data_IF_849752945474
#
_entry.id   IF_849752945474
#
_cell.length_a   1.000
_cell.length_b   1.000
_cell.length_c   1.000
_cell.angle_alpha   90.00
_cell.angle_beta   90.00
_cell.angle_gamma   90.00
#
_symmetry.space_group_name_H-M   'P 1'
#
loop_
_entity.id
_entity.type
_entity.pdbx_description
1 polymer ?
#
# COMPACT_ATOMS: atom_id res chain seq x y z
N UNK A 1 14.03 24.89 34.47
CA UNK A 1 14.61 23.98 34.20
C UNK A 1 14.89 23.85 32.83
N UNK A 2 16.04 24.55 32.31
CA UNK A 2 16.97 24.82 31.21
C UNK A 2 16.98 23.60 30.53
N UNK A 3 17.40 23.51 28.89
CA UNK A 3 18.17 22.39 28.55
C UNK A 3 18.04 20.86 28.71
N UNK A 4 17.89 20.38 27.30
CA UNK A 4 18.71 20.81 25.88
C UNK A 4 18.10 20.08 24.50
N UNK A 5 18.09 20.88 23.92
CA UNK A 5 17.82 20.40 22.13
C UNK A 5 19.12 19.73 22.01
N UNK A 6 19.23 18.64 21.29
CA UNK A 6 19.78 18.04 20.22
C UNK A 6 19.95 18.09 18.95
N UNK A 7 21.08 19.32 18.24
CA UNK A 7 20.40 19.93 16.93
C UNK A 7 21.79 19.33 16.33
N UNK A 8 21.78 17.71 15.44
CA UNK A 8 22.64 17.49 14.93
C UNK A 8 23.31 18.01 13.62
N UNK A 9 24.55 18.51 13.90
CA UNK A 9 24.68 19.14 12.80
C UNK A 9 26.08 18.37 12.02
N UNK A 10 25.69 18.66 10.08
CA UNK A 10 26.06 18.18 9.17
C UNK A 10 27.68 18.80 9.18
N UNK A 11 28.55 18.02 9.41
CA UNK A 11 30.12 18.46 8.81
C UNK A 11 30.05 18.57 7.47
N UNK A 12 30.53 19.93 7.13
CA UNK A 12 30.87 20.37 5.76
C UNK A 12 32.20 19.33 5.63
N UNK A 13 32.53 19.13 4.15
CA UNK A 13 33.36 18.35 3.76
C UNK A 13 34.86 19.39 3.48
N UNK A 14 36.13 18.67 3.51
CA UNK A 14 37.39 19.45 3.91
C UNK A 14 37.67 19.50 2.32
N UNK A 15 38.54 20.88 1.91
CA UNK A 15 38.74 21.28 0.71
C UNK A 15 39.74 20.56 0.55
N UNK A 16 40.39 19.75 -0.44
CA UNK A 16 41.95 18.85 -0.66
C UNK A 16 42.52 19.46 -1.32
N UNK A 17 43.78 20.52 -1.23
CA UNK A 17 44.82 20.62 -1.05
C UNK A 17 45.86 20.23 -2.35
N UNK A 18 45.77 20.63 -3.02
CA UNK A 18 47.33 20.76 -4.41
C UNK A 18 48.29 21.59 -4.08
N UNK A 19 49.24 20.55 -3.74
CA UNK A 19 50.43 21.41 -3.72
C UNK A 19 51.62 21.43 -5.23
N UNK A 20 52.04 22.76 -5.06
CA UNK A 20 52.34 23.53 -6.30
C UNK A 20 54.05 22.55 -6.57
N UNK A 21 54.32 23.02 -7.62
CA UNK A 21 55.55 22.44 -8.25
C UNK A 21 56.87 23.24 -7.11
N UNK A 22 58.06 22.14 -7.26
CA UNK A 22 59.49 22.56 -7.68
C UNK A 22 60.26 21.73 -8.53
N UNK A 23 61.46 22.39 -9.49
CA UNK A 23 62.22 21.27 -9.80
C UNK A 23 63.61 20.51 -9.70
N UNK A 24 63.87 19.42 -10.15
CA UNK A 24 65.47 18.99 -10.85
C UNK A 24 65.29 17.89 -11.43
N UNK A 25 66.15 18.53 -12.87
CA UNK A 25 67.47 18.45 -13.56
C UNK A 25 67.56 17.14 -13.61
N UNK A 26 67.98 17.15 -15.21
CA UNK A 26 69.27 16.19 -15.78
C UNK A 26 68.64 14.84 -16.27
N UNK A 27 69.26 14.76 -17.60
CA UNK A 27 69.55 13.77 -19.13
C UNK A 27 69.94 12.59 -18.33
N UNK A 28 69.05 11.68 -19.08
CA UNK A 28 69.44 10.59 -19.64
C UNK A 28 68.15 10.16 -20.58
N UNK A 29 69.10 10.02 -21.94
CA UNK A 29 68.46 9.50 -22.81
C UNK A 29 68.76 8.00 -23.13
N UNK A 30 67.53 7.00 -22.57
CA UNK A 30 67.66 6.08 -22.80
C UNK A 30 66.52 5.57 -23.61
N UNK A 31 66.51 5.47 -25.17
CA UNK A 31 66.17 5.25 -26.47
C UNK A 31 64.75 3.65 -26.02
N UNK A 32 63.66 4.14 -25.21
CA UNK A 32 62.74 3.37 -24.88
C UNK A 32 61.74 2.96 -26.26
N UNK A 33 62.33 1.84 -26.92
CA UNK A 33 61.73 1.30 -28.02
C UNK A 33 60.42 1.02 -27.67
N UNK A 34 59.38 1.52 -27.24
CA UNK A 34 57.81 2.07 -27.53
C UNK A 34 57.23 0.76 -28.48
N UNK A 35 57.07 -0.49 -27.89
CA UNK A 35 56.18 -1.26 -28.26
C UNK A 35 54.90 -0.62 -29.11
N UNK A 36 54.89 -0.84 -30.40
CA UNK A 36 53.79 -0.55 -31.00
C UNK A 36 52.74 -1.11 -30.44
N UNK A 37 51.89 -0.29 -29.61
CA UNK A 37 50.78 -0.77 -29.22
C UNK A 37 50.02 -1.11 -30.87
N UNK A 38 49.87 -2.08 -31.25
CA UNK A 38 49.08 -2.68 -32.70
C UNK A 38 47.87 -2.47 -32.36
N UNK A 39 47.17 -0.77 -32.22
CA UNK A 39 46.37 -0.39 -32.76
C UNK A 39 45.42 -1.74 -33.24
N UNK A 40 44.77 -2.64 -32.62
CA UNK A 40 43.82 -4.06 -33.22
C UNK A 40 42.73 -2.89 -33.86
N UNK A 41 42.63 -2.75 -35.03
CA UNK A 41 41.26 -2.10 -35.31
C UNK A 41 40.64 -3.51 -35.33
N UNK A 42 39.17 -3.53 -34.38
CA UNK A 42 38.03 -4.13 -34.70
C UNK A 42 37.49 -4.22 -35.71
N UNK A 43 37.50 -5.15 -36.18
CA UNK A 43 36.97 -5.42 -37.47
C UNK A 43 35.10 -5.77 -37.62
N UNK A 44 35.05 -5.37 -38.63
CA UNK A 44 33.82 -5.17 -38.69
C UNK A 44 33.16 -6.31 -38.21
N UNK A 45 33.78 -7.80 -38.72
CA UNK A 45 32.84 -9.35 -38.28
C UNK A 45 32.88 -9.20 -36.78
N UNK A 46 34.29 -9.02 -36.10
CA UNK A 46 33.85 -8.93 -34.72
C UNK A 46 33.14 -8.20 -33.79
N UNK A 47 33.04 -7.09 -34.45
CA UNK A 47 31.77 -6.09 -33.92
C UNK A 47 29.88 -6.69 -34.30
N UNK A 48 30.34 -7.34 -35.82
CA UNK A 48 28.86 -7.94 -36.14
C UNK A 48 28.52 -9.10 -35.05
N UNK A 49 30.05 -10.18 -34.77
CA UNK A 49 29.32 -11.17 -34.09
C UNK A 49 28.86 -10.80 -32.11
N UNK A 50 29.81 -9.73 -32.15
CA UNK A 50 29.26 -9.31 -30.68
C UNK A 50 27.97 -8.82 -30.70
N UNK A 51 27.56 -7.84 -31.71
CA UNK A 51 25.53 -7.75 -31.73
C UNK A 51 25.26 -9.02 -31.62
N UNK A 52 25.34 -9.47 -32.33
CA UNK A 52 24.70 -11.16 -32.74
C UNK A 52 24.63 -11.80 -31.32
N UNK A 53 25.46 -11.95 -30.65
CA UNK A 53 25.36 -12.73 -29.19
C UNK A 53 25.32 -11.59 -28.28
N UNK A 54 25.38 -10.81 -28.34
CA UNK A 54 24.24 -9.80 -27.39
C UNK A 54 22.88 -9.45 -27.66
N UNK A 55 21.75 -9.75 -28.85
CA UNK A 55 20.70 -9.86 -29.16
C UNK A 55 20.18 -11.12 -28.66
N UNK A 56 21.22 -12.25 -28.91
CA UNK A 56 20.34 -13.59 -28.64
C UNK A 56 20.72 -13.66 -26.81
N UNK A 57 21.74 -13.29 -25.92
CA UNK A 57 21.41 -13.24 -24.79
C UNK A 57 20.21 -11.86 -23.93
N UNK A 58 20.18 -11.09 -24.89
CA UNK A 58 19.27 -9.60 -24.24
C UNK A 58 17.92 -10.84 -25.07
N UNK A 59 17.30 -11.24 -25.93
CA UNK A 59 16.19 -11.85 -25.95
C UNK A 59 15.64 -13.15 -24.98
N UNK A 60 17.28 -13.88 -24.84
CA UNK A 60 17.00 -14.85 -23.35
C UNK A 60 16.37 -14.42 -22.29
N UNK A 61 17.27 -13.01 -22.20
CA UNK A 61 16.71 -12.57 -20.56
C UNK A 61 15.65 -12.38 -20.49
N UNK A 62 14.86 -11.60 -21.43
CA UNK A 62 13.74 -10.93 -21.44
C UNK A 62 12.42 -12.24 -20.80
N UNK A 63 12.50 -13.01 -21.79
CA UNK A 63 12.05 -14.36 -21.22
C UNK A 63 11.99 -15.03 -19.85
N UNK A 64 13.38 -14.76 -19.56
CA UNK A 64 13.56 -15.15 -17.72
C UNK A 64 12.58 -14.28 -16.91
N UNK A 65 12.71 -13.52 -17.18
CA UNK A 65 11.89 -11.85 -16.41
C UNK A 65 10.71 -11.95 -16.55
N UNK A 66 9.78 -12.49 -17.60
CA UNK A 66 8.25 -12.65 -17.91
C UNK A 66 8.09 -13.49 -16.40
N UNK A 67 6.75 -12.64 -15.69
CA UNK A 67 6.67 -13.36 -14.47
C UNK A 67 7.35 -13.72 -13.30
N UNK A 68 8.24 -13.29 -12.85
CA UNK A 68 9.41 -12.88 -11.61
C UNK A 68 8.42 -11.54 -10.83
N UNK A 69 8.11 -10.71 -11.56
CA UNK A 69 7.72 -8.87 -11.41
C UNK A 69 6.00 -10.13 -10.56
N UNK A 70 5.32 -11.03 -11.45
CA UNK A 70 4.04 -11.01 -10.97
C UNK A 70 4.05 -11.66 -9.56
N UNK A 71 4.43 -12.95 -9.45
CA UNK A 71 5.08 -13.53 -8.42
C UNK A 71 5.21 -13.25 -6.94
N UNK A 72 6.58 -12.13 -6.90
CA UNK A 72 6.99 -10.88 -6.19
C UNK A 72 5.92 -10.29 -5.82
N UNK A 73 4.98 -9.74 -6.50
CA UNK A 73 3.56 -9.09 -6.33
C UNK A 73 2.35 -9.55 -5.51
N UNK A 74 2.25 -11.04 -6.02
CA UNK A 74 1.57 -11.82 -5.35
C UNK A 74 1.98 -12.07 -4.07
N UNK A 75 3.26 -12.55 -3.75
CA UNK A 75 3.91 -12.71 -2.59
C UNK A 75 3.84 -11.40 -1.62
N UNK A 76 4.03 -10.44 -1.84
CA UNK A 76 3.75 -8.70 -1.62
C UNK A 76 2.62 -8.57 -0.78
N UNK A 77 1.40 -9.17 -1.68
CA UNK A 77 -0.18 -8.84 -1.17
C UNK A 77 -0.19 -9.60 0.05
N UNK A 78 0.22 -11.29 -0.08
CA UNK A 78 -0.20 -12.27 0.64
C UNK A 78 0.95 -11.95 2.14
N UNK A 79 1.61 -11.18 1.86
CA UNK A 79 2.69 -10.71 3.50
C UNK A 79 1.78 -9.58 3.69
N UNK A 80 0.86 -8.51 3.24
CA UNK A 80 0.28 -7.60 3.37
C UNK A 80 -0.92 -7.99 3.97
N UNK A 81 -2.11 -8.65 3.22
CA UNK A 81 -3.08 -8.95 3.94
C UNK A 81 -2.98 -9.94 5.34
N UNK A 82 -1.84 -10.88 5.27
CA UNK A 82 -1.26 -11.10 6.88
C UNK A 82 -1.24 -9.83 8.22
N UNK A 83 -0.36 -9.04 7.50
CA UNK A 83 -0.47 -7.87 8.26
C UNK A 83 -1.96 -7.38 8.75
N UNK A 84 -2.08 -7.24 7.90
CA UNK A 84 -4.32 -6.45 8.40
C UNK A 84 -4.83 -7.62 9.21
N UNK A 85 -4.86 -9.40 8.75
CA UNK A 85 -5.29 -10.18 9.67
C UNK A 85 -4.36 -9.79 10.98
N UNK A 86 -3.17 -9.72 11.08
CA UNK A 86 -2.66 -9.51 12.64
C UNK A 86 -3.12 -8.51 13.13
N UNK A 87 -3.56 -7.34 12.65
CA UNK A 87 -4.03 -6.05 13.21
C UNK A 87 -5.25 -6.16 13.55
N UNK A 88 -6.48 -7.02 12.74
CA UNK A 88 -7.95 -7.17 12.93
C UNK A 88 -7.92 -8.07 14.39
N UNK A 89 -7.11 -9.04 14.16
CA UNK A 89 -6.98 -9.74 15.34
C UNK A 89 -6.77 -9.06 16.70
N UNK A 90 -5.83 -8.59 16.87
CA UNK A 90 -5.31 -7.83 17.71
C UNK A 90 -5.97 -6.69 17.93
N UNK A 91 -6.81 -6.14 17.45
CA UNK A 91 -8.18 -4.97 17.48
C UNK A 91 -9.41 -5.88 18.19
N UNK A 92 -9.03 -7.08 17.84
CA UNK A 92 -10.62 -7.79 18.71
C UNK A 92 -9.74 -8.49 19.82
N UNK A 93 -8.97 -8.84 19.69
CA UNK A 93 -8.31 -9.34 21.55
C UNK A 93 -8.08 -8.31 22.57
N UNK A 94 -7.76 -6.92 21.88
CA UNK A 94 -7.53 -5.51 22.96
C UNK A 94 -8.86 -4.84 23.16
N UNK A 95 -10.31 -5.20 22.17
CA UNK A 95 -11.40 -4.55 22.65
C UNK A 95 -12.27 -5.40 23.83
N UNK A 96 -11.57 -6.35 24.45
CA UNK A 96 -12.35 -6.67 25.65
C UNK A 96 -13.20 -7.97 25.12
N UNK A 97 -14.45 -7.23 24.33
CA UNK A 97 -16.11 -8.00 23.87
C UNK A 97 -15.43 -8.93 22.44
N UNK A 98 -14.14 -8.86 22.08
CA UNK A 98 -14.30 -9.97 20.66
C UNK A 98 -14.85 -9.34 19.70
N UNK A 99 -15.04 -8.03 19.79
CA UNK A 99 -15.24 -7.07 18.37
C UNK A 99 -14.63 -6.91 17.60
N UNK A 100 -14.80 -7.10 16.18
CA UNK A 100 -14.03 -6.65 15.13
C UNK A 100 -14.59 -5.35 14.66
N UNK A 101 -13.68 -4.22 14.10
CA UNK A 101 -14.53 -3.12 13.71
C UNK A 101 -15.65 -3.23 13.19
N UNK A 102 -16.62 -2.31 13.56
CA UNK A 102 -18.20 -2.20 13.52
C UNK A 102 -18.92 -3.56 13.70
N UNK A 103 -18.79 -3.73 15.01
CA UNK A 103 -19.19 -4.48 15.84
C UNK A 103 -19.55 -3.85 17.06
N UNK A 104 -20.66 -4.62 17.70
CA UNK A 104 -20.78 -4.05 19.29
C UNK A 104 -21.16 -2.48 19.48
N UNK A 105 -19.65 -2.20 20.42
CA UNK A 105 -19.42 -0.96 21.07
C UNK A 105 -18.69 -0.09 19.66
N UNK A 106 -18.35 -0.91 18.63
CA UNK A 106 -17.77 -0.05 17.57
C UNK A 106 -18.64 -0.61 16.61
N UNK A 107 -20.12 -0.72 16.74
CA UNK A 107 -20.84 0.11 15.62
C UNK A 107 -20.89 1.19 14.81
N UNK A 108 -21.13 1.33 13.71
CA UNK A 108 -20.88 2.30 12.94
C UNK A 108 -22.10 3.08 13.14
N UNK A 109 -23.71 2.68 13.24
CA UNK A 109 -24.80 2.95 13.71
C UNK A 109 -25.56 2.76 15.30
N UNK A 110 -26.04 3.68 15.37
CA UNK A 110 -26.72 3.21 16.51
C UNK A 110 -27.84 2.60 17.07
N UNK A 111 -28.17 1.39 16.22
CA UNK A 111 -28.62 0.60 16.51
C UNK A 111 -28.04 -0.90 16.53
N UNK A 112 -27.81 -1.55 17.16
CA UNK A 112 -26.59 -2.27 17.04
C UNK A 112 -27.36 -3.76 16.74
N UNK A 113 -28.64 -4.08 16.81
CA UNK A 113 -29.56 -4.98 16.93
C UNK A 113 -30.26 -4.84 15.19
N UNK A 114 -29.90 -3.68 14.90
CA UNK A 114 -30.72 -2.82 12.92
C UNK A 114 -29.76 -2.36 12.46
N UNK A 115 -30.73 -2.28 11.18
CA UNK A 115 -29.90 -1.08 10.56
C UNK A 115 -30.40 0.62 10.65
N UNK A 116 -29.72 1.27 10.91
CA UNK A 116 -29.63 3.06 10.99
C UNK A 116 -29.18 3.31 10.86
N UNK A 117 -29.60 4.32 10.21
CA UNK A 117 -28.71 6.01 9.30
C UNK A 117 -28.19 6.77 10.24
N UNK A 118 -28.35 6.81 11.36
CA UNK A 118 -28.07 7.62 12.61
C UNK A 118 -26.53 6.79 12.94
N UNK A 119 -25.42 7.56 13.07
CA UNK A 119 -24.24 7.47 13.79
C UNK A 119 -24.25 7.17 15.03
N UNK A 120 -23.54 5.80 15.49
CA UNK A 120 -23.41 5.73 16.91
C UNK A 120 -22.47 6.94 17.56
N UNK A 121 -23.11 7.38 18.42
CA UNK A 121 -22.70 8.44 19.59
C UNK A 121 -21.75 7.93 20.21
N UNK A 122 -21.28 6.68 20.41
CA UNK A 122 -19.89 6.43 21.11
C UNK A 122 -18.94 6.81 20.29
N UNK A 123 -19.13 6.62 18.98
CA UNK A 123 -18.25 6.59 17.83
C UNK A 123 -17.38 8.40 17.73
N UNK A 124 -15.91 8.48 18.19
CA UNK A 124 -15.70 9.60 17.19
C UNK A 124 -14.53 9.45 15.95
N UNK A 125 -15.60 10.01 15.36
CA UNK A 125 -15.85 9.93 13.91
C UNK A 125 -14.37 11.30 13.86
N UNK A 126 -13.42 10.66 12.66
CA UNK A 126 -12.87 11.64 12.06
C UNK A 126 -13.02 13.44 11.95
N UNK A 127 -12.26 14.18 11.74
CA UNK A 127 -12.56 15.75 11.30
C UNK A 127 -13.05 16.15 9.94
N UNK A 128 -12.17 14.70 8.98
CA UNK A 128 -12.51 15.39 7.64
C UNK A 128 -13.98 14.86 6.76
N UNK A 129 -14.59 13.91 7.54
CA UNK A 129 -15.96 13.68 7.20
C UNK A 129 -17.04 14.68 8.04
N UNK A 130 -16.61 15.51 8.83
CA UNK A 130 -17.60 16.21 9.65
C UNK A 130 -18.63 16.96 8.75
N UNK A 131 -18.43 17.54 7.97
CA UNK A 131 -19.17 17.63 6.61
C UNK A 131 -20.79 16.92 6.05
N UNK A 132 -20.14 15.43 6.54
CA UNK A 132 -21.01 14.39 5.77
C UNK A 132 -22.53 14.53 6.58
N UNK A 133 -23.47 14.10 6.05
CA UNK A 133 -24.75 13.78 6.44
C UNK A 133 -24.68 12.20 7.53
N UNK A 134 -25.52 12.57 9.01
CA UNK A 134 -25.72 10.99 9.72
C UNK A 134 -25.65 9.90 8.63
N UNK A 135 -26.35 10.10 7.30
CA UNK A 135 -26.19 8.48 6.69
C UNK A 135 -25.31 8.46 6.51
N UNK A 136 -24.07 9.40 5.34
CA UNK A 136 -23.16 9.59 4.82
C UNK A 136 -22.15 9.13 5.51
N UNK A 137 -21.93 9.29 6.89
CA UNK A 137 -21.15 8.97 7.50
C UNK A 137 -21.13 7.32 8.17
N UNK A 138 -22.44 6.60 8.52
CA UNK A 138 -22.61 5.14 8.60
C UNK A 138 -22.03 4.48 7.24
N UNK A 139 -22.88 5.34 6.19
CA UNK A 139 -21.81 4.66 4.90
C UNK A 139 -20.64 4.04 4.35
N UNK A 140 -20.27 5.46 5.23
CA UNK A 140 -18.49 5.80 5.00
C UNK A 140 -17.87 5.29 5.86
N UNK A 141 -18.48 4.44 7.45
CA UNK A 141 -17.86 3.96 8.57
C UNK A 141 -18.40 2.29 7.80
N UNK A 142 -19.11 1.90 7.63
CA UNK A 142 -19.78 0.44 6.99
C UNK A 142 -18.72 0.01 5.99
N UNK A 143 -18.37 1.24 5.09
CA UNK A 143 -17.64 0.65 3.50
C UNK A 143 -16.44 -0.16 3.83
N UNK A 144 -16.52 -1.76 3.21
CA UNK A 144 -15.61 -2.87 3.47
C UNK A 144 -14.39 -2.08 3.34
N UNK A 145 -13.64 -1.08 2.69
CA UNK A 145 -12.54 -0.63 2.10
C UNK A 145 -11.98 0.30 3.10
N UNK A 146 -13.21 0.81 4.11
CA UNK A 146 -12.56 1.83 5.19
C UNK A 146 -12.24 0.57 6.55
N UNK A 147 -11.39 0.98 6.65
CA UNK A 147 -10.03 0.60 8.02
C UNK A 147 -9.99 1.39 8.79
N UNK A 148 -10.58 2.38 8.96
CA UNK A 148 -9.92 3.75 9.95
C UNK A 148 -9.92 3.43 11.22
N UNK A 149 -10.68 2.46 11.95
CA UNK A 149 -10.57 2.13 13.24
C UNK A 149 -9.12 1.53 13.69
N UNK A 150 -8.58 0.94 12.71
CA UNK A 150 -7.10 0.56 12.96
C UNK A 150 -6.06 1.43 12.76
N UNK A 151 -6.44 2.82 12.42
CA UNK A 151 -5.12 4.30 12.25
C UNK A 151 -5.82 4.92 13.72
N UNK A 152 -6.81 4.79 14.09
CA UNK A 152 -7.26 5.95 15.17
C UNK A 152 -8.49 5.66 16.05
N UNK A 153 -8.42 6.17 17.42
CA UNK A 153 -9.27 5.31 18.35
C UNK A 153 -10.45 5.92 18.27
N UNK A 154 -11.23 5.00 17.80
CA UNK A 154 -12.75 5.00 17.28
C UNK A 154 -13.43 5.68 18.77
N UNK A 155 -13.04 5.01 19.77
CA UNK A 155 -13.95 5.95 21.08
C UNK A 155 -13.28 7.08 22.10
N UNK A 156 -14.19 7.72 22.82
CA UNK A 156 -13.32 8.95 23.39
C UNK A 156 -13.05 8.39 24.89
N UNK A 157 -13.27 7.55 25.41
CA UNK A 157 -13.17 6.76 26.67
C UNK A 157 -12.38 5.42 26.70
N UNK A 158 -11.79 5.36 25.65
CA UNK A 158 -11.32 3.58 25.75
C UNK A 158 -10.42 3.03 25.73
N UNK A 159 -9.39 4.19 26.44
CA UNK A 159 -7.75 4.32 26.46
C UNK A 159 -7.23 2.32 27.03
N UNK A 160 -6.16 2.42 26.46
CA UNK A 160 -5.57 1.20 26.73
C UNK A 160 -5.10 1.25 28.07
N UNK A 161 -5.82 0.02 29.02
CA UNK A 161 -5.48 -0.38 30.55
C UNK A 161 -4.21 -1.44 29.89
N UNK A 162 -2.72 -1.08 30.45
CA UNK A 162 -1.99 -2.13 31.01
C UNK A 162 -2.61 -3.41 31.79
N UNK A 163 -3.10 -2.85 32.64
CA UNK A 163 -3.23 -4.24 33.98
C UNK A 163 -4.44 -5.12 33.41
N UNK A 164 -5.40 -4.77 32.52
CA UNK A 164 -6.34 -5.67 31.82
C UNK A 164 -5.55 -5.85 30.26
N UNK A 165 -5.26 -5.46 29.98
CA UNK A 165 -4.88 -6.08 28.66
C UNK A 165 -5.66 -5.61 27.74
N UNK A 166 -6.75 -4.68 28.03
CA UNK A 166 -8.00 -3.98 27.26
C UNK A 166 -7.76 -2.79 26.69
N UNK A 167 -8.65 -2.28 26.16
CA UNK A 167 -9.30 -1.08 25.00
C UNK A 167 -8.41 -1.12 23.95
N UNK A 168 -8.20 0.09 23.04
CA UNK A 168 -7.60 0.97 22.32
C UNK A 168 -6.39 0.66 21.87
N UNK A 169 -5.08 -0.18 21.79
CA UNK A 169 -4.07 -0.18 21.58
C UNK A 169 -2.93 -0.05 20.94
N UNK A 170 -4.15 1.17 19.77
CA UNK A 170 -3.37 1.06 18.49
C UNK A 170 -2.76 2.74 18.18
N UNK A 171 -2.49 3.22 17.09
CA UNK A 171 -2.58 2.37 16.08
C UNK A 171 -2.27 0.96 15.47
N UNK A 172 -2.64 -0.01 15.48
CA UNK A 172 -2.69 -1.45 15.01
C UNK A 172 -1.95 -1.59 13.34
N UNK A 173 -2.38 -0.61 12.35
CA UNK A 173 -1.54 -0.43 11.54
C UNK A 173 -0.60 0.72 11.23
N UNK A 174 0.35 0.74 11.03
CA UNK A 174 1.51 1.70 10.90
C UNK A 174 0.94 2.85 9.23
N UNK A 175 0.81 1.84 8.16
CA UNK A 175 1.05 2.49 6.82
C UNK A 175 -0.83 2.81 6.41
N UNK A 176 -1.21 4.33 7.05
CA UNK A 176 -1.91 4.95 6.15
C UNK A 176 -1.65 5.44 4.95
N UNK A 177 -1.98 4.90 3.83
CA UNK A 177 -1.50 4.78 2.40
C UNK A 177 -1.99 6.25 1.94
N UNK A 178 -3.54 6.51 1.88
CA UNK A 178 -4.36 8.00 1.71
C UNK A 178 -5.32 7.55 1.67
N UNK A 179 -6.27 8.90 0.90
CA UNK A 179 -7.47 8.71 1.61
C UNK A 179 -8.20 8.19 -0.29
N UNK A 180 -8.85 6.96 -0.06
CA UNK A 180 -9.47 6.71 -1.06
C UNK A 180 -11.18 6.92 -1.37
N UNK A 181 -10.96 7.26 -2.65
CA UNK A 181 -12.43 8.12 -2.94
C UNK A 181 -13.09 6.93 -4.23
N UNK A 182 -14.31 6.46 -4.32
CA UNK A 182 -15.01 5.37 -4.49
C UNK A 182 -16.23 6.12 -5.48
N UNK A 183 -15.66 6.37 -6.79
CA UNK A 183 -16.85 6.34 -7.70
C UNK A 183 -17.23 5.22 -8.13
N UNK A 184 -18.96 5.15 -7.33
CA UNK A 184 -19.54 3.96 -7.83
C UNK A 184 -19.35 3.46 -9.36
N UNK A 185 -19.37 2.06 -8.63
CA UNK A 185 -19.65 0.51 -9.24
C UNK A 185 -18.58 -0.06 -9.55
N UNK A 186 -17.97 -0.58 -8.52
CA UNK A 186 -16.85 -1.69 -8.70
C UNK A 186 -18.32 -2.81 -9.59
N UNK A 187 -17.75 -3.60 -10.95
CA UNK A 187 -18.25 -4.47 -11.08
C UNK A 187 -18.66 -5.90 -10.24
N UNK A 188 -19.78 -6.07 -10.08
CA UNK A 188 -21.13 -7.12 -9.29
C UNK A 188 -20.28 -7.28 -7.59
N UNK A 189 -21.32 -6.09 -7.26
CA UNK A 189 -22.11 -6.38 -5.64
C UNK A 189 -21.72 -5.63 -4.63
N UNK A 190 -20.60 -4.62 -5.12
CA UNK A 190 -20.63 -3.62 -3.88
C UNK A 190 -21.09 -2.54 -4.66
N UNK A 191 -22.52 -2.63 -4.20
CA UNK A 191 -23.66 -1.08 -4.41
C UNK A 191 -23.77 -0.56 -3.32
N UNK A 192 -22.48 0.17 -3.16
CA UNK A 192 -22.27 0.78 -2.52
C UNK A 192 -22.20 2.61 -2.96
N UNK A 193 -23.16 3.89 -2.09
CA UNK A 193 -23.02 5.36 -2.63
C UNK A 193 -21.47 5.53 -2.65
N UNK A 194 -21.48 7.00 -3.91
CA UNK A 194 -20.54 6.93 -3.94
C UNK A 194 -19.72 7.47 -2.72
N UNK A 195 -18.80 7.49 -2.52
CA UNK A 195 -18.08 7.85 -0.89
C UNK A 195 -16.68 8.27 -0.90
N UNK A 196 -16.08 9.48 -0.65
CA UNK A 196 -15.47 9.81 -0.71
C UNK A 196 -14.33 9.91 0.47
N UNK A 197 -13.22 10.15 0.53
CA UNK A 197 -11.92 9.96 1.82
C UNK A 197 -12.19 8.94 2.57
N UNK A 198 -12.05 7.93 1.98
CA UNK A 198 -12.00 6.12 3.30
C UNK A 198 -10.85 6.07 3.26
N UNK A 199 -10.69 5.29 4.66
CA UNK A 199 -9.19 4.88 4.89
C UNK A 199 -8.81 3.54 4.60
N UNK A 200 -8.28 4.02 3.40
CA UNK A 200 -8.19 2.05 2.37
C UNK A 200 -6.89 2.47 2.79
N UNK A 201 -6.48 0.92 2.44
CA UNK A 201 -5.24 0.28 2.11
C UNK A 201 -4.96 -0.28 0.88
N UNK A 202 -3.96 0.22 0.18
CA UNK A 202 -3.76 -0.11 -1.69
C UNK A 202 -3.15 -1.39 -1.22
N UNK A 203 -3.57 -2.47 -2.46
CA UNK A 203 -2.51 -3.73 -2.80
C UNK A 203 -1.90 -2.94 -3.65
N UNK A 204 -0.58 -4.28 -3.75
CA UNK A 204 0.53 -4.07 -4.24
C UNK A 204 0.37 -4.01 -6.22
N UNK A 205 -1.01 -4.71 -6.01
CA UNK A 205 -1.27 -4.88 -8.02
C UNK A 205 -1.68 -3.26 -8.02
N UNK A 206 -0.79 -3.19 -9.15
CA UNK A 206 -0.79 -2.17 -10.47
C UNK A 206 -2.06 -2.39 -11.05
N UNK A 207 -3.37 -1.55 -10.76
CA UNK A 207 -4.31 -1.41 -11.51
C UNK A 207 -4.43 -0.29 -12.03
N UNK A 208 -4.47 -0.12 -13.37
CA UNK A 208 -4.14 1.40 -13.53
C UNK A 208 -5.53 2.33 -13.27
N UNK A 209 -5.10 3.54 -12.52
CA UNK A 209 -6.22 4.50 -12.55
C UNK A 209 -7.25 4.44 -13.39
N UNK A 210 -7.82 4.31 -13.49
CA UNK A 210 -9.01 4.63 -14.46
C UNK A 210 -9.02 6.46 -14.71
N UNK A 211 -8.63 6.72 -15.94
CA UNK A 211 -8.37 8.13 -16.30
C UNK A 211 -10.22 8.65 -16.76
N UNK A 212 -10.43 9.86 -16.00
CA UNK A 212 -11.25 10.21 -16.61
C UNK A 212 -11.34 11.28 -18.02
N UNK A 213 -10.63 11.19 -18.98
CA UNK A 213 -10.50 11.55 -20.21
C UNK A 213 -10.60 11.11 -21.19
N UNK A 214 -11.39 9.83 -21.37
CA UNK A 214 -12.64 9.37 -21.68
C UNK A 214 -13.65 9.37 -21.40
N UNK A 215 -14.41 10.21 -22.08
CA UNK A 215 -16.03 10.65 -21.66
C UNK A 215 -16.55 8.75 -21.97
N UNK A 216 -17.70 8.30 -21.18
CA UNK A 216 -18.42 7.23 -21.18
C UNK A 216 -17.73 5.89 -20.39
N UNK A 217 -17.18 5.73 -19.60
CA UNK A 217 -16.44 4.67 -18.89
C UNK A 217 -16.73 5.42 -17.13
N UNK A 218 -17.31 5.96 -16.73
CA UNK A 218 -17.39 7.01 -15.48
C UNK A 218 -16.97 5.95 -14.14
N UNK A 219 -16.44 5.20 -13.81
CA UNK A 219 -16.33 4.38 -12.99
C UNK A 219 -15.16 3.60 -12.45
N UNK A 220 -14.72 4.14 -11.13
CA UNK A 220 -13.20 3.95 -10.62
C UNK A 220 -13.20 4.11 -9.63
N UNK A 221 -11.99 3.43 -9.12
CA UNK A 221 -11.84 3.43 -7.59
C UNK A 221 -10.47 4.50 -7.52
N UNK A 222 -10.38 5.39 -7.15
CA UNK A 222 -9.46 6.86 -7.21
C UNK A 222 -8.84 6.85 -5.52
N UNK A 223 -7.23 6.72 -5.70
CA UNK A 223 -6.64 7.28 -4.45
C UNK A 223 -6.39 8.76 -4.48
N UNK A 224 -6.89 9.76 -3.80
CA UNK A 224 -6.54 10.95 -3.24
C UNK A 224 -5.56 11.45 -2.36
N UNK A 225 -5.01 12.50 -2.43
CA UNK A 225 -4.10 12.79 -1.17
C UNK A 225 -4.39 14.52 -1.20
N UNK A 226 -4.94 14.69 -0.25
CA UNK A 226 -5.48 15.98 0.30
C UNK A 226 -4.10 16.62 0.59
N UNK A 227 -3.04 16.75 0.38
CA UNK A 227 -1.92 17.43 0.50
C UNK A 227 -1.71 17.25 -1.61
N UNK A 228 -1.63 18.75 -1.88
CA UNK A 228 -1.73 19.19 -3.50
C UNK A 228 0.05 18.95 -4.30
N UNK A 229 0.38 17.59 -3.27
CA UNK A 229 1.89 17.81 -3.81
C UNK A 229 2.28 16.39 -3.79
N UNK A 230 1.40 15.18 -4.14
CA UNK A 230 1.85 13.83 -4.11
C UNK A 230 2.08 13.37 -5.49
N UNK A 231 3.60 12.65 -5.50
CA UNK A 231 4.12 12.05 -6.73
C UNK A 231 2.89 10.80 -7.32
N UNK A 232 2.71 11.12 -8.68
CA UNK A 232 2.00 10.15 -9.28
C UNK A 232 1.88 8.71 -9.05
N UNK A 233 3.53 8.02 -8.69
CA UNK A 233 3.86 6.74 -8.67
C UNK A 233 2.88 5.77 -7.31
N UNK A 234 2.25 6.88 -6.47
CA UNK A 234 2.02 6.35 -4.98
C UNK A 234 0.26 6.21 -5.05
N UNK A 235 -0.06 5.78 -6.47
CA UNK A 235 -1.50 6.08 -6.61
C UNK A 235 -2.45 4.99 -7.15
N UNK A 236 -1.43 3.98 -7.38
CA UNK A 236 -2.06 2.47 -8.16
C UNK A 236 -2.29 1.71 -7.03
N UNK A 237 -3.09 0.40 -7.09
CA UNK A 237 -3.79 -0.60 -6.19
C UNK A 237 -5.12 -0.57 -6.19
N UNK A 238 -5.45 -1.98 -6.19
CA UNK A 238 -6.75 -2.04 -5.34
C UNK A 238 -7.04 -1.95 -4.18
N UNK A 239 -8.30 -1.50 -3.21
CA UNK A 239 -8.22 -1.49 -2.12
C UNK A 239 -8.62 -2.75 -1.55
N UNK A 240 -7.32 -3.01 -0.44
CA UNK A 240 -7.95 -4.33 0.58
C UNK A 240 -9.42 -4.53 1.08
N UNK A 241 -10.41 -5.25 0.72
CA UNK A 241 -11.76 -5.18 1.37
C UNK A 241 -12.04 -6.27 2.97
N UNK A 242 -12.79 -5.66 3.74
CA UNK A 242 -13.04 -6.35 4.76
C UNK A 242 -14.28 -6.61 5.18
N UNK A 243 -14.67 -8.00 4.44
CA UNK A 243 -16.11 -8.59 4.40
C UNK A 243 -16.47 -9.24 5.65
N UNK A 244 -18.17 -9.12 6.10
CA UNK A 244 -18.74 -10.12 6.93
C UNK A 244 -17.96 -10.31 8.53
N UNK A 245 -17.77 -8.99 8.76
CA UNK A 245 -17.06 -9.38 10.21
C UNK A 245 -17.66 -9.82 10.78
N UNK A 246 -19.17 -9.64 11.09
CA UNK A 246 -19.97 -10.08 12.28
C UNK A 246 -19.95 -11.78 11.78
N UNK A 247 -19.70 -12.41 11.28
CA UNK A 247 -19.90 -14.00 10.90
C UNK A 247 -18.19 -14.43 10.92
N UNK A 248 -18.37 -15.64 12.20
CA UNK A 248 -16.64 -16.19 12.65
C UNK A 248 -16.55 -16.92 11.40
N UNK A 249 -17.61 -17.57 10.51
CA UNK A 249 -17.32 -18.67 9.98
C UNK A 249 -16.81 -17.73 8.39
N UNK A 250 -17.21 -16.33 8.04
CA UNK A 250 -17.42 -16.06 7.02
C UNK A 250 -16.06 -14.48 6.78
N UNK A 251 -15.98 -14.34 8.36
CA UNK A 251 -15.48 -12.69 8.44
C UNK A 251 -13.59 -12.94 8.25
N UNK A 252 -13.38 -11.85 6.58
CA UNK A 252 -12.16 -12.43 5.90
C UNK A 252 -11.85 -10.92 5.41
N UNK A 253 -10.57 -10.75 5.33
CA UNK A 253 -9.99 -9.76 4.06
C UNK A 253 -9.51 -10.28 2.94
N UNK A 254 -9.62 -9.64 1.75
CA UNK A 254 -9.59 -9.80 0.24
C UNK A 254 -8.48 -8.70 -0.49
N UNK A 255 -8.04 -9.24 -1.30
CA UNK A 255 -7.58 -8.06 -2.27
C UNK A 255 -8.10 -9.20 -3.72
N UNK A 256 -8.75 -8.00 -4.60
CA UNK A 256 -9.55 -8.16 -5.58
C UNK A 256 -8.13 -8.68 -7.05
N UNK A 257 -7.10 -9.10 -6.72
CA UNK A 257 -6.01 -9.05 -7.63
C UNK A 257 -5.61 -8.54 -8.58
N UNK A 258 -4.95 -8.86 -9.75
CA UNK A 258 -4.48 -7.89 -10.70
C UNK A 258 -5.69 -7.34 -11.93
N UNK A 259 -7.22 -8.42 -11.84
CA UNK A 259 -8.08 -7.94 -12.51
C UNK A 259 -8.80 -6.55 -11.79
N UNK A 260 -9.13 -6.63 -10.58
CA UNK A 260 -9.86 -5.87 -9.64
C UNK A 260 -11.09 -6.32 -9.48
N UNK A 261 -11.57 -7.10 -9.74
CA UNK A 261 -12.86 -7.64 -10.31
C UNK A 261 -13.15 -8.89 -8.87
N UNK A 262 -13.89 -8.92 -8.07
CA UNK A 262 -14.11 -9.37 -7.29
C UNK A 262 -14.87 -11.18 -7.93
N UNK A 263 -14.08 -11.72 -7.91
CA UNK A 263 -14.52 -13.37 -8.65
C UNK A 263 -15.16 -14.03 -7.03
N UNK A 264 -14.00 -13.85 -6.25
CA UNK A 264 -15.09 -14.88 -4.51
C UNK A 264 -16.62 -14.31 -4.68
N UNK A 265 -17.18 -13.75 -5.05
CA UNK A 265 -18.76 -13.51 -4.81
C UNK A 265 -19.37 -14.26 -4.80
N UNK A 266 -20.43 -15.34 -4.15
CA UNK A 266 -21.31 -16.61 -4.39
C UNK A 266 -20.59 -17.82 -4.92
N UNK A 267 -19.26 -17.63 -4.23
CA UNK A 267 -18.69 -18.69 -3.36
C UNK A 267 -19.26 -19.73 -2.37
N UNK A 268 -19.62 -21.48 -2.21
CA UNK A 268 -20.22 -21.89 -1.56
C UNK A 268 -19.15 -21.67 -0.28
N UNK A 269 -17.64 -21.62 -0.02
CA UNK A 269 -17.08 -21.33 0.93
C UNK A 269 -16.45 -19.35 0.76
N UNK A 270 -17.05 -19.41 1.87
CA UNK A 270 -16.05 -17.22 1.49
C UNK A 270 -15.01 -17.59 1.48
N UNK A 271 -14.25 -18.11 2.14
CA UNK A 271 -12.78 -18.41 2.67
C UNK A 271 -11.98 -19.23 0.93
N UNK A 272 -12.48 -19.63 0.03
CA UNK A 272 -12.13 -20.05 -0.83
C UNK A 272 -11.78 -19.36 -2.37
N UNK A 273 -10.35 -18.42 -2.14
CA UNK A 273 -10.06 -17.80 -3.37
C UNK A 273 -10.14 -17.83 -4.70
N UNK A 274 -11.05 -17.91 -5.25
CA UNK A 274 -11.72 -17.95 -6.63
C UNK A 274 -10.86 -16.90 -7.37
N UNK A 275 -10.52 -17.13 -9.14
CA UNK A 275 -9.84 -16.64 -9.83
C UNK A 275 -8.50 -16.22 -9.45
N UNK A 276 -7.82 -14.79 -9.32
CA UNK A 276 -6.93 -14.24 -9.17
C UNK A 276 -7.29 -13.40 -7.83
N UNK A 277 -8.16 -13.92 -7.26
CA UNK A 277 -8.12 -13.16 -5.39
C UNK A 277 -7.44 -13.49 -4.74
N UNK A 278 -7.28 -12.82 -3.64
CA UNK A 278 -6.39 -13.79 -2.26
C UNK A 278 -7.47 -13.07 -1.44
N UNK A 279 -7.71 -14.23 -0.44
CA UNK A 279 -8.82 -14.44 0.52
C UNK A 279 -8.35 -14.71 1.49
N UNK A 280 -8.37 -14.23 2.82
CA UNK A 280 -7.92 -14.86 4.21
C UNK A 280 -8.95 -14.45 5.08
N UNK A 281 -9.05 -15.96 5.61
CA UNK A 281 -10.31 -15.95 6.42
C UNK A 281 -9.29 -15.56 7.96
N UNK A 282 -10.23 -14.75 8.66
CA UNK A 282 -9.64 -13.89 10.08
C UNK A 282 -9.90 -15.55 11.54
N UNK A 283 -10.93 -16.05 11.19
CA UNK A 283 -10.92 -16.77 12.77
C UNK A 283 -11.08 -18.37 11.74
N UNK A 284 -10.65 -18.53 11.26
CA UNK A 284 -10.46 -20.26 10.52
C UNK A 284 -9.05 -20.66 10.86
#
# INVERSE_FOLDING_TARGET
MRCLLFYRQLKPSKPIRLPGNTAHNRQQSSFSLHPKNKMAGVTLLELLAVITLLAILATGALVAFDGVDDEARYSLTQFEIEEIRKALLQFRHDSGSKYFPKQGIYDCDDDPDGDSNTPNPELNFPNHISSYSQSEKVDWCKHPANFWMLFENPLTNNDWDPDTKRGWNGPYIRRKDRFLDIELRIPDKLSVSSIVNVWGIADTFETRQYRPDKPGKDRGIYWFDDTVSAIPFELYGNPYLAFELNDPDSARVMSTGPNGINESTGSIDPCDSRGDDIVLCLLR
#
